data_IF_709207072269
#
_entry.id   IF_709207072269
#
_cell.length_a   1.000
_cell.length_b   1.000
_cell.length_c   1.000
_cell.angle_alpha   90.00
_cell.angle_beta   90.00
_cell.angle_gamma   90.00
#
_symmetry.space_group_name_H-M   'P 1'
#
loop_
_entity.id
_entity.type
_entity.pdbx_description
1 polymer ?
#
# COMPACT_ATOMS: atom_id res chain seq x y z
N UNK A 1 -3.55 -45.83 11.14
CA UNK A 1 -2.37 -45.26 10.23
C UNK A 1 -1.34 -45.96 9.82
N UNK A 2 -1.20 -46.12 8.70
CA UNK A 2 -0.02 -47.48 9.06
C UNK A 2 1.17 -46.42 8.65
N UNK A 3 2.42 -46.89 9.01
CA UNK A 3 3.69 -46.35 8.78
C UNK A 3 4.00 -45.48 7.59
N UNK A 4 3.25 -46.32 6.09
CA UNK A 4 3.12 -45.70 5.40
C UNK A 4 2.30 -44.35 4.93
N UNK A 5 1.15 -44.11 5.05
CA UNK A 5 0.29 -42.99 5.29
C UNK A 5 0.52 -42.05 6.10
N UNK A 6 1.57 -42.69 7.60
CA UNK A 6 2.64 -41.48 8.41
C UNK A 6 3.09 -40.69 7.21
N UNK A 7 4.33 -41.52 6.51
CA UNK A 7 5.37 -40.95 5.93
C UNK A 7 5.22 -40.04 4.65
N UNK A 8 3.89 -40.53 4.10
CA UNK A 8 2.99 -39.97 2.92
C UNK A 8 2.49 -38.43 3.58
N UNK A 9 1.87 -38.82 4.69
CA UNK A 9 1.73 -37.16 5.79
C UNK A 9 2.41 -35.83 5.49
N UNK A 10 3.42 -36.55 6.11
CA UNK A 10 4.86 -36.47 6.66
C UNK A 10 5.20 -35.15 5.32
N UNK A 11 5.45 -36.12 3.68
CA UNK A 11 5.87 -35.53 2.66
C UNK A 11 5.13 -34.51 2.14
N UNK A 12 3.73 -34.39 2.43
CA UNK A 12 2.97 -33.65 2.03
C UNK A 12 2.81 -32.29 2.73
N UNK A 13 3.12 -32.52 4.54
CA UNK A 13 3.27 -31.13 4.71
C UNK A 13 4.18 -30.25 4.84
N UNK A 14 5.03 -31.36 4.29
CA UNK A 14 6.57 -30.29 4.16
C UNK A 14 6.14 -30.01 2.21
N UNK A 15 5.77 -30.65 1.45
CA UNK A 15 5.54 -29.46 0.50
C UNK A 15 4.19 -28.76 0.61
N UNK A 16 3.71 -28.85 1.82
CA UNK A 16 2.57 -27.55 1.97
C UNK A 16 3.27 -26.42 2.27
N UNK A 17 4.00 -27.05 3.35
CA UNK A 17 5.02 -25.57 4.21
C UNK A 17 5.90 -24.79 2.89
N UNK A 18 6.61 -25.61 2.08
CA UNK A 18 7.16 -24.78 1.16
C UNK A 18 6.45 -23.93 0.42
N UNK A 19 5.32 -24.53 -0.09
CA UNK A 19 4.59 -23.67 -0.73
C UNK A 19 3.88 -22.30 -0.06
N UNK A 20 4.04 -22.68 1.15
CA UNK A 20 2.76 -21.31 2.25
C UNK A 20 3.78 -20.00 2.50
N UNK A 21 5.61 -20.23 2.29
CA UNK A 21 6.50 -19.02 2.48
C UNK A 21 6.66 -19.06 1.08
N UNK A 22 6.82 -19.30 0.07
CA UNK A 22 7.12 -19.21 -1.12
C UNK A 22 6.05 -18.16 -2.26
N UNK A 23 6.17 -17.23 -2.01
CA UNK A 23 5.08 -15.74 -2.24
C UNK A 23 5.15 -16.11 -4.10
N UNK A 24 5.99 -16.75 -4.63
CA UNK A 24 5.78 -16.71 -5.99
C UNK A 24 4.90 -17.61 -6.51
N UNK A 25 5.03 -18.88 -5.78
CA UNK A 25 4.48 -20.08 -5.81
C UNK A 25 2.78 -19.71 -5.49
N UNK A 26 2.37 -19.24 -4.45
CA UNK A 26 0.63 -18.31 -3.82
C UNK A 26 1.01 -17.58 -5.45
N UNK A 27 1.59 -15.90 -5.63
CA UNK A 27 1.09 -15.36 -6.49
C UNK A 27 0.79 -16.66 -7.79
N UNK A 28 1.18 -17.25 -8.41
CA UNK A 28 1.25 -18.59 -9.44
C UNK A 28 -0.36 -19.33 -9.65
N UNK A 29 -0.46 -19.28 -8.13
CA UNK A 29 -1.82 -20.42 -8.17
C UNK A 29 -3.10 -19.53 -7.74
N UNK A 30 -2.83 -18.13 -7.39
CA UNK A 30 -3.79 -16.86 -7.44
C UNK A 30 -4.05 -16.43 -8.77
N UNK A 31 -3.31 -16.25 -9.38
CA UNK A 31 -3.34 -15.59 -11.23
C UNK A 31 -3.67 -16.39 -12.10
N UNK A 32 -3.23 -17.83 -11.90
CA UNK A 32 -4.01 -18.82 -12.92
C UNK A 32 -5.31 -19.18 -12.55
N UNK A 33 -5.79 -19.36 -11.08
CA UNK A 33 -7.49 -19.01 -10.84
C UNK A 33 -8.00 -18.38 -11.14
N UNK A 34 -8.01 -16.99 -10.93
CA UNK A 34 -8.74 -15.51 -11.39
C UNK A 34 -8.68 -15.67 -12.92
N UNK A 35 -7.34 -16.10 -14.07
CA UNK A 35 -7.13 -16.21 -15.20
C UNK A 35 -8.28 -17.17 -15.66
N UNK A 36 -8.03 -18.35 -15.20
CA UNK A 36 -8.95 -19.38 -15.53
C UNK A 36 -10.38 -18.58 -15.50
N UNK A 37 -10.67 -18.26 -14.82
CA UNK A 37 -12.28 -17.90 -14.54
C UNK A 37 -12.72 -16.92 -15.00
N UNK A 38 -11.91 -15.58 -15.25
CA UNK A 38 -12.67 -14.42 -16.56
C UNK A 38 -12.50 -14.63 -17.68
N UNK A 39 -11.44 -15.53 -18.25
CA UNK A 39 -11.64 -16.30 -19.45
C UNK A 39 -12.57 -16.75 -19.67
N UNK A 40 -13.64 -17.73 -18.18
CA UNK A 40 -14.43 -18.57 -18.95
C UNK A 40 -15.22 -17.72 -18.56
N UNK A 41 -15.68 -16.88 -17.70
CA UNK A 41 -17.07 -15.83 -17.53
C UNK A 41 -17.13 -15.28 -19.28
N UNK A 42 -15.75 -14.76 -19.66
CA UNK A 42 -16.09 -13.52 -21.14
C UNK A 42 -15.79 -14.62 -22.31
N UNK A 43 -15.66 -16.07 -22.34
CA UNK A 43 -16.09 -17.01 -23.05
C UNK A 43 -14.76 -16.96 -24.43
N UNK A 44 -13.32 -16.48 -23.75
CA UNK A 44 -11.80 -16.21 -24.17
C UNK A 44 -11.09 -17.10 -24.24
N UNK A 45 -10.11 -17.09 -24.65
CA UNK A 45 -8.67 -17.93 -24.38
C UNK A 45 -7.96 -16.83 -24.91
N UNK A 46 -6.75 -17.12 -23.99
CA UNK A 46 -5.36 -16.74 -24.28
C UNK A 46 -4.92 -16.10 -22.62
N UNK A 47 -3.86 -15.12 -22.65
CA UNK A 47 -3.57 -14.60 -21.57
C UNK A 47 -3.83 -13.46 -21.05
N UNK A 48 -4.58 -13.68 -19.80
CA UNK A 48 -4.91 -12.49 -18.81
C UNK A 48 -4.30 -11.87 -18.29
N UNK A 49 -3.07 -11.65 -18.11
CA UNK A 49 -1.92 -10.77 -17.26
C UNK A 49 -1.10 -10.47 -18.17
N UNK A 50 -0.75 -9.10 -17.74
CA UNK A 50 0.21 -8.30 -19.33
C UNK A 50 1.75 -8.47 -18.44
N UNK A 51 1.72 -9.44 -17.49
CA UNK A 51 3.36 -9.60 -17.11
C UNK A 51 3.43 -10.77 -15.93
N UNK A 52 4.61 -10.73 -15.70
CA UNK A 52 4.96 -11.43 -13.86
C UNK A 52 4.43 -10.49 -13.00
N UNK A 53 4.28 -10.95 -11.72
CA UNK A 53 4.13 -9.90 -10.63
C UNK A 53 5.48 -8.92 -10.04
N UNK A 54 5.28 -8.41 -9.52
CA UNK A 54 6.43 -7.43 -8.57
C UNK A 54 6.62 -7.14 -7.82
N UNK A 55 7.54 -7.47 -6.61
CA UNK A 55 7.73 -7.82 -5.46
C UNK A 55 8.81 -7.20 -5.07
N UNK A 56 8.44 -5.96 -3.83
CA UNK A 56 9.70 -4.87 -3.38
C UNK A 56 9.70 -4.53 -2.48
N UNK A 57 10.51 -5.23 -1.54
CA UNK A 57 10.54 -4.74 -0.05
C UNK A 57 10.40 -3.04 0.63
N UNK A 58 9.34 -3.27 1.08
CA UNK A 58 9.14 -1.41 1.84
C UNK A 58 10.12 -1.56 3.13
N UNK A 59 11.79 -0.89 3.08
CA UNK A 59 12.38 -1.38 4.31
C UNK A 59 12.15 0.24 5.15
N UNK A 60 11.37 0.97 5.36
CA UNK A 60 11.21 1.93 5.97
C UNK A 60 9.54 2.43 5.96
N UNK A 61 9.68 3.46 7.28
CA UNK A 61 7.97 3.97 7.41
C UNK A 61 7.84 4.59 6.16
N UNK A 62 8.51 5.07 6.09
CA UNK A 62 8.29 6.44 4.84
C UNK A 62 7.74 5.71 3.77
N UNK A 63 8.16 4.85 3.32
CA UNK A 63 7.92 4.02 1.92
C UNK A 63 6.77 2.94 1.93
N UNK A 64 6.21 2.49 3.93
CA UNK A 64 4.99 1.68 3.77
C UNK A 64 3.85 3.01 3.94
N UNK A 65 4.17 4.26 4.34
CA UNK A 65 2.98 5.00 4.21
C UNK A 65 2.55 5.74 2.53
N UNK A 66 3.85 5.53 2.12
CA UNK A 66 4.11 6.10 0.70
C UNK A 66 3.64 4.81 -0.11
N UNK A 67 3.52 3.39 0.15
CA UNK A 67 2.62 2.72 -0.70
C UNK A 67 1.07 2.76 -0.31
N UNK A 68 0.71 2.92 0.95
CA UNK A 68 -0.39 3.14 1.70
C UNK A 68 -1.36 3.91 0.90
N UNK A 69 -0.56 5.17 1.21
CA UNK A 69 -1.47 6.26 0.53
C UNK A 69 -1.73 6.33 -1.39
N UNK A 70 -0.55 5.21 -1.64
CA UNK A 70 -0.44 5.14 -3.59
C UNK A 70 -1.48 4.28 -3.76
N UNK A 71 -1.76 3.37 -2.93
CA UNK A 71 -3.00 2.08 -3.15
C UNK A 71 -4.19 2.50 -3.03
N UNK A 72 -4.53 3.43 -2.10
CA UNK A 72 -5.57 4.20 -1.45
C UNK A 72 -5.72 5.21 -2.40
N UNK A 73 -5.21 5.92 -3.07
CA UNK A 73 -5.10 6.86 -4.27
C UNK A 73 -5.48 5.81 -6.03
N UNK A 74 -5.15 4.60 -5.75
CA UNK A 74 -5.40 4.22 -7.17
C UNK A 74 -6.54 3.92 -7.70
N UNK A 75 -7.86 4.05 -7.19
CA UNK A 75 -9.22 4.00 -7.34
C UNK A 75 -9.50 5.60 -7.90
N UNK A 76 -8.90 6.41 -7.32
CA UNK A 76 -9.38 8.01 -7.52
C UNK A 76 -8.40 8.24 -9.15
N UNK A 77 -7.47 8.00 -8.82
CA UNK A 77 -6.46 8.14 -10.34
C UNK A 77 -7.05 7.44 -11.65
N UNK A 78 -7.71 6.35 -11.70
CA UNK A 78 -8.21 5.49 -12.10
C UNK A 78 -10.14 6.38 -12.56
N UNK A 79 -10.38 6.79 -12.04
CA UNK A 79 -11.81 7.86 -12.06
C UNK A 79 -12.65 6.93 -11.58
N UNK A 80 -12.56 6.28 -11.15
CA UNK A 80 -13.99 4.92 -10.31
C UNK A 80 -14.01 5.34 -8.98
N UNK A 81 -13.49 6.53 -7.64
CA UNK A 81 -13.68 7.08 -7.31
C UNK A 81 -13.76 8.43 -7.15
N UNK A 82 -14.74 9.14 -6.37
CA UNK A 82 -14.30 11.03 -6.47
C UNK A 82 -13.13 10.95 -5.09
N UNK A 83 -13.22 10.42 -4.06
CA UNK A 83 -12.43 10.28 -3.24
C UNK A 83 -12.34 9.08 -2.47
N UNK A 84 -11.03 9.13 -1.83
CA UNK A 84 -10.46 7.93 -1.28
C UNK A 84 -11.52 6.95 -0.58
N UNK A 85 -12.36 7.89 0.27
CA UNK A 85 -13.44 6.72 1.26
C UNK A 85 -14.66 6.50 0.57
N UNK A 86 -14.44 7.16 -0.43
CA UNK A 86 -15.87 6.37 -1.59
C UNK A 86 -15.56 5.28 -2.23
N UNK A 87 -13.88 4.78 -2.18
CA UNK A 87 -13.86 3.66 -2.90
C UNK A 87 -13.89 1.91 -1.67
N UNK A 88 -14.83 1.26 -2.61
CA UNK A 88 -15.21 -0.01 -1.64
C UNK A 88 -14.15 -1.17 -1.73
N UNK A 89 -13.04 -0.78 -2.82
CA UNK A 89 -12.35 -1.71 -3.19
C UNK A 89 -10.79 -1.35 -2.80
N UNK A 90 -10.26 -0.47 -2.02
CA UNK A 90 -9.38 -0.22 -0.69
C UNK A 90 -9.59 -0.29 0.84
N UNK A 91 -8.76 -0.92 1.32
CA UNK A 91 -8.81 -0.69 2.87
C UNK A 91 -8.68 0.63 3.77
N UNK A 92 -8.86 1.43 2.72
CA UNK A 92 -9.12 3.09 3.28
C UNK A 92 -10.04 2.96 4.38
N UNK A 93 -11.58 2.49 4.12
CA UNK A 93 -12.21 2.60 4.46
C UNK A 93 -12.44 1.94 6.02
N UNK A 94 -11.77 1.15 6.03
CA UNK A 94 -11.47 0.26 7.52
C UNK A 94 -10.67 0.88 8.43
N UNK A 95 -9.48 1.42 8.05
CA UNK A 95 -8.82 2.65 8.80
C UNK A 95 -9.81 3.77 9.21
N UNK A 96 -10.24 4.45 8.58
CA UNK A 96 -10.83 5.91 9.02
C UNK A 96 -12.16 5.15 9.85
N UNK A 97 -13.06 3.99 9.65
CA UNK A 97 -13.93 3.86 10.52
C UNK A 97 -13.15 3.19 11.97
N UNK A 98 -11.69 2.84 12.21
CA UNK A 98 -10.72 2.07 12.96
C UNK A 98 -10.01 3.67 14.01
N UNK A 99 -10.34 4.56 13.60
CA UNK A 99 -9.97 5.63 14.25
C UNK A 99 -10.40 6.22 15.05
N UNK A 100 -10.29 6.11 16.55
CA UNK A 100 -11.06 6.86 17.67
C UNK A 100 -11.71 8.40 17.96
N UNK A 101 -12.73 8.48 18.02
CA UNK A 101 -13.52 9.61 17.90
C UNK A 101 -12.40 10.43 19.06
N UNK A 102 -12.04 10.35 19.43
CA UNK A 102 -11.23 11.06 20.26
C UNK A 102 -10.08 11.95 19.57
N UNK A 103 -9.18 11.12 19.29
CA UNK A 103 -8.10 11.68 18.14
C UNK A 103 -8.72 13.19 17.22
N UNK A 104 -9.44 13.04 16.65
CA UNK A 104 -10.36 14.12 16.05
C UNK A 104 -10.00 15.59 17.06
N UNK A 105 -9.96 15.44 18.02
CA UNK A 105 -9.92 16.79 19.22
C UNK A 105 -8.46 17.37 18.86
N UNK A 106 -7.50 16.44 18.91
CA UNK A 106 -6.14 17.33 19.15
C UNK A 106 -5.63 17.84 17.67
N UNK A 107 -6.36 17.49 17.00
CA UNK A 107 -5.97 18.06 15.23
C UNK A 107 -6.97 19.49 14.92
N UNK A 108 -7.04 19.94 16.33
CA UNK A 108 -7.36 21.35 15.95
C UNK A 108 -6.49 22.00 15.48
N UNK A 109 -6.94 22.89 14.74
CA UNK A 109 -5.53 23.78 13.77
C UNK A 109 -4.68 24.34 14.93
N UNK A 110 -3.70 25.04 15.55
CA UNK A 110 -2.97 25.70 16.27
C UNK A 110 -3.81 27.58 16.08
N UNK A 111 -5.01 27.40 16.79
CA UNK A 111 -6.12 28.96 16.65
C UNK A 111 -4.69 30.32 17.27
N UNK A 112 -4.50 30.60 15.59
CA UNK A 112 -3.71 32.02 16.01
C UNK A 112 -3.72 32.69 16.85
N UNK A 113 -3.02 32.92 18.04
CA UNK A 113 -2.53 34.37 18.65
C UNK A 113 -1.17 34.33 18.86
N UNK A 114 -0.87 35.60 19.48
CA UNK A 114 -0.03 36.79 18.60
C UNK A 114 1.46 36.31 18.98
N UNK A 115 2.63 36.69 17.68
CA UNK A 115 4.11 37.16 17.83
C UNK A 115 4.47 37.11 19.37
N UNK A 116 5.23 36.04 19.75
CA UNK A 116 6.56 36.56 20.25
C UNK A 116 7.42 35.11 20.68
N UNK A 117 8.51 34.86 20.51
CA UNK A 117 9.43 33.71 20.56
C UNK A 117 9.26 32.35 19.79
N UNK A 118 10.01 32.40 18.95
CA UNK A 118 10.31 30.97 18.26
C UNK A 118 10.97 29.84 19.45
N UNK A 119 10.31 28.85 19.60
CA UNK A 119 11.23 27.43 18.67
C UNK A 119 11.41 26.78 17.96
N UNK A 120 12.57 26.64 17.01
CA UNK A 120 13.30 26.12 16.16
C UNK A 120 13.34 24.48 16.69
N UNK A 121 12.29 23.50 15.83
CA UNK A 121 12.39 22.34 15.90
C UNK A 121 13.62 22.04 15.31
N UNK A 122 14.60 21.14 15.60
CA UNK A 122 15.52 20.53 15.46
C UNK A 122 15.61 19.15 15.38
N UNK A 123 15.85 18.65 13.82
CA UNK A 123 15.61 16.84 13.52
C UNK A 123 17.01 16.62 13.60
N UNK A 124 18.19 15.67 13.54
CA UNK A 124 19.37 15.89 13.58
C UNK A 124 20.23 16.42 13.13
N UNK A 125 20.01 17.74 14.02
CA UNK A 125 20.65 18.79 14.06
C UNK A 125 20.82 19.93 12.99
N UNK A 126 19.65 19.47 11.99
CA UNK A 126 19.32 20.46 11.11
C UNK A 126 18.04 21.12 11.58
N UNK A 127 18.16 22.39 11.73
CA UNK A 127 17.51 23.48 12.18
C UNK A 127 16.01 23.57 10.98
N UNK A 128 14.94 22.83 11.17
CA UNK A 128 13.41 23.01 10.63
C UNK A 128 13.46 24.27 9.57
N UNK A 129 13.87 24.70 8.51
CA UNK A 129 13.66 25.97 7.83
C UNK A 129 11.84 26.79 7.91
N UNK A 130 11.52 27.50 8.60
CA UNK A 130 10.34 28.42 8.99
C UNK A 130 9.83 28.00 7.06
N UNK A 131 8.17 27.95 7.44
CA UNK A 131 7.51 27.87 6.05
C UNK A 131 7.63 28.86 5.09
N UNK A 132 7.84 29.68 5.48
CA UNK A 132 7.17 31.28 4.58
C UNK A 132 9.17 31.44 4.00
N UNK A 133 10.18 30.15 3.77
CA UNK A 133 11.39 30.51 3.12
C UNK A 133 10.86 29.47 2.70
N UNK A 134 10.68 28.02 2.80
CA UNK A 134 10.11 27.01 1.62
C UNK A 134 9.03 27.36 0.67
N UNK A 135 8.14 28.72 1.10
CA UNK A 135 7.49 29.10 -0.35
C UNK A 135 7.99 29.79 -1.13
N UNK A 136 9.21 30.56 -1.18
CA UNK A 136 10.09 31.31 -1.63
C UNK A 136 10.45 30.10 -2.88
N UNK A 137 11.26 29.24 -2.32
CA UNK A 137 12.48 27.73 -3.70
C UNK A 137 10.88 28.01 -5.00
N UNK A 138 12.25 28.16 -6.04
CA UNK A 138 11.78 27.82 -7.40
C UNK A 138 11.00 26.88 -7.61
N UNK A 139 9.84 26.92 -8.21
CA UNK A 139 9.04 25.47 -8.10
C UNK A 139 9.76 24.51 -9.39
N UNK A 140 10.28 23.73 -9.06
CA UNK A 140 11.09 22.77 -10.25
C UNK A 140 10.45 21.86 -11.02
N UNK A 141 10.25 21.73 -11.95
CA UNK A 141 9.04 20.66 -12.88
C UNK A 141 9.78 19.60 -12.47
N UNK A 142 8.13 19.04 -12.31
CA UNK A 142 8.29 17.50 -11.85
C UNK A 142 8.74 16.72 -13.16
N UNK A 143 9.70 16.20 -12.73
CA UNK A 143 10.83 14.89 -13.90
C UNK A 143 9.52 14.31 -14.78
N UNK A 144 9.90 13.80 -15.74
CA UNK A 144 9.33 13.48 -16.70
C UNK A 144 9.67 11.78 -15.94
N UNK A 145 8.31 11.16 -15.90
CA UNK A 145 8.48 9.63 -15.44
C UNK A 145 9.07 8.90 -16.49
N UNK A 146 9.73 8.05 -17.43
CA UNK A 146 10.08 7.88 -18.15
C UNK A 146 10.05 6.35 -18.09
N UNK A 147 8.58 5.93 -19.44
CA UNK A 147 7.59 4.35 -19.23
C UNK A 147 8.88 3.57 -19.99
#
# INVERSE_FOLDING_TARGET
MCDAEIAKVEELADTYRARLYDLSWFMRTLNEHIARQANAEDKVKGRFWEGRFKSQALLDEQALLAAMAYVDLNPVRAGIAETPEASDYTSIQARIEAVPETLDSEITAPEGSPADGSPSAVLEGETLRSEDETRALPKIPLMPFDA
#
